data_IF_564956222605
#
_entry.id   IF_564956222605
#
_cell.length_a   1.000
_cell.length_b   1.000
_cell.length_c   1.000
_cell.angle_alpha   90.00
_cell.angle_beta   90.00
_cell.angle_gamma   90.00
#
_symmetry.space_group_name_H-M   'P 1'
#
loop_
_entity.id
_entity.type
_entity.pdbx_description
1 polymer ?
#
# COMPACT_ATOMS: atom_id res chain seq x y z
N UNK A 1 -20.01 9.46 53.61
CA UNK A 1 -20.97 9.41 51.78
C UNK A 1 -19.35 9.26 50.43
N UNK A 2 -19.29 8.74 50.15
CA UNK A 2 -18.54 8.50 49.06
C UNK A 2 -18.97 8.90 47.68
N UNK A 3 -18.24 9.56 47.10
CA UNK A 3 -18.23 10.08 45.23
C UNK A 3 -16.66 10.19 44.91
N UNK A 4 -16.39 8.51 44.13
CA UNK A 4 -15.02 8.76 43.33
C UNK A 4 -15.24 9.20 42.46
N UNK A 5 -14.00 10.71 42.58
CA UNK A 5 -13.37 11.26 41.24
C UNK A 5 -12.47 10.50 40.26
N UNK A 6 -13.07 9.52 39.65
CA UNK A 6 -12.30 8.86 38.93
C UNK A 6 -12.43 9.47 37.58
N UNK A 7 -11.16 10.51 37.47
CA UNK A 7 -11.28 11.55 36.68
C UNK A 7 -10.60 10.83 35.69
N UNK A 8 -11.48 10.25 34.39
CA UNK A 8 -11.28 10.39 33.30
C UNK A 8 -9.36 10.66 32.59
N UNK A 9 -8.77 9.43 32.44
CA UNK A 9 -7.82 8.98 31.81
C UNK A 9 -8.30 8.45 30.60
N UNK A 10 -9.12 10.10 29.47
CA UNK A 10 -8.81 10.15 28.05
C UNK A 10 -8.14 9.68 27.54
N UNK A 11 -7.47 8.58 27.56
CA UNK A 11 -6.20 8.19 26.10
C UNK A 11 -6.39 9.21 25.46
N UNK A 12 -5.57 10.10 25.51
CA UNK A 12 -5.35 11.07 24.40
C UNK A 12 -4.91 10.37 22.48
N UNK A 13 -4.43 9.27 23.04
CA UNK A 13 -4.22 8.30 21.61
C UNK A 13 -5.47 7.95 20.65
N UNK A 14 -6.55 7.68 21.14
CA UNK A 14 -7.00 7.54 20.77
C UNK A 14 -8.86 8.22 20.97
N UNK A 15 -8.57 9.56 20.86
CA UNK A 15 -9.71 10.34 20.18
C UNK A 15 -9.74 11.03 18.77
N UNK A 16 -8.46 10.84 18.14
CA UNK A 16 -8.89 10.56 16.55
C UNK A 16 -9.65 9.72 16.23
N UNK A 17 -9.98 8.46 17.00
CA UNK A 17 -10.94 7.02 16.92
C UNK A 17 -12.23 6.85 17.41
N UNK A 18 -12.34 8.44 18.23
CA UNK A 18 -13.97 8.18 18.04
C UNK A 18 -14.91 9.10 17.85
N UNK A 19 -15.16 7.81 16.89
CA UNK A 19 -16.29 8.34 15.33
C UNK A 19 -17.52 8.20 16.39
N UNK A 20 -18.52 9.22 15.71
CA UNK A 20 -19.87 9.52 16.16
C UNK A 20 -20.98 8.10 15.88
N UNK A 21 -21.83 7.87 16.03
CA UNK A 21 -22.48 6.76 15.54
C UNK A 21 -22.79 6.49 14.08
N UNK A 22 -22.76 7.26 13.53
CA UNK A 22 -22.72 7.56 12.04
C UNK A 22 -21.61 8.46 11.91
N UNK A 23 -20.48 8.67 11.69
CA UNK A 23 -19.20 9.38 11.87
C UNK A 23 -18.17 8.44 11.04
N UNK A 24 -17.39 8.69 10.32
CA UNK A 24 -16.33 8.10 9.64
C UNK A 24 -15.69 7.50 10.92
N UNK A 25 -15.16 6.12 11.08
CA UNK A 25 -14.35 5.45 11.69
C UNK A 25 -13.27 5.89 12.06
N UNK A 26 -12.44 6.88 11.27
CA UNK A 26 -10.89 7.70 11.18
C UNK A 26 -11.37 8.49 10.52
N UNK A 27 -10.94 10.06 11.07
CA UNK A 27 -11.12 11.34 10.41
C UNK A 27 -9.12 11.71 10.25
N UNK A 28 -9.11 11.33 8.71
CA UNK A 28 -7.72 11.68 8.04
C UNK A 28 -7.23 12.90 8.21
N UNK A 29 -8.30 13.75 8.44
CA UNK A 29 -7.49 14.97 7.69
C UNK A 29 -7.01 15.54 8.72
N UNK A 30 -7.61 14.98 10.54
CA UNK A 30 -6.86 15.30 11.24
C UNK A 30 -5.77 14.73 12.13
N UNK A 31 -5.23 13.39 11.61
CA UNK A 31 -4.40 12.57 11.92
C UNK A 31 -3.10 13.17 11.44
N UNK A 32 -2.37 12.87 12.48
CA UNK A 32 -0.67 13.43 12.69
C UNK A 32 -0.20 12.11 11.43
N UNK A 33 -0.20 11.89 10.60
CA UNK A 33 0.27 11.09 9.38
C UNK A 33 2.30 10.86 9.90
N UNK A 34 2.69 11.70 9.68
CA UNK A 34 4.07 11.15 10.49
C UNK A 34 4.17 10.47 11.84
N UNK A 35 3.15 10.71 12.86
CA UNK A 35 3.43 10.12 14.25
C UNK A 35 3.03 8.22 13.71
N UNK A 36 2.20 7.98 12.66
CA UNK A 36 2.10 6.60 12.52
C UNK A 36 3.05 6.21 11.66
N UNK A 37 4.01 6.72 10.86
CA UNK A 37 4.54 6.25 10.27
C UNK A 37 5.68 5.84 10.50
N UNK A 38 5.95 6.30 11.64
CA UNK A 38 7.07 5.80 12.82
C UNK A 38 6.81 4.02 13.22
N UNK A 39 5.56 4.21 12.91
CA UNK A 39 5.07 2.52 13.52
C UNK A 39 4.94 1.89 12.46
N UNK A 40 5.95 1.32 11.91
CA UNK A 40 5.33 0.54 10.58
C UNK A 40 4.50 -0.50 10.81
N UNK A 41 4.30 -1.09 11.34
CA UNK A 41 2.60 -2.39 11.45
C UNK A 41 1.69 -1.95 11.40
N UNK A 42 1.69 -0.48 12.00
CA UNK A 42 0.04 0.18 12.40
C UNK A 42 0.15 0.97 10.97
N UNK A 43 1.22 1.45 10.50
CA UNK A 43 1.51 2.28 9.05
C UNK A 43 1.08 1.51 7.84
N UNK A 44 1.13 0.39 7.79
CA UNK A 44 0.66 -0.44 6.65
C UNK A 44 -0.79 -1.05 6.75
N UNK A 45 -1.42 -1.08 7.79
CA UNK A 45 -2.91 -1.47 7.88
C UNK A 45 -3.57 -0.12 7.71
N UNK A 46 -3.24 0.93 8.15
CA UNK A 46 -3.85 2.76 8.00
C UNK A 46 -3.28 2.79 6.78
N UNK A 47 -2.40 2.62 6.10
CA UNK A 47 -2.05 2.79 4.32
C UNK A 47 -3.57 1.95 3.86
N UNK A 48 -3.73 0.58 4.26
CA UNK A 48 -4.76 -0.37 3.32
C UNK A 48 -6.19 0.31 3.25
N UNK A 49 -6.07 0.86 4.72
CA UNK A 49 -7.45 1.20 4.71
C UNK A 49 -7.60 2.76 4.13
N UNK A 50 -6.72 3.55 4.38
CA UNK A 50 -6.81 5.26 3.17
C UNK A 50 -7.05 4.75 1.99
N UNK A 51 -6.06 4.08 1.28
CA UNK A 51 -5.74 2.82 0.27
C UNK A 51 -7.17 2.62 -0.94
N UNK A 52 -7.62 1.56 0.14
CA UNK A 52 -8.58 0.46 -0.36
C UNK A 52 -10.05 1.29 0.35
N UNK A 53 -9.75 1.63 1.31
CA UNK A 53 -11.41 1.83 2.30
C UNK A 53 -12.06 3.27 1.74
N UNK A 54 -11.04 3.79 2.05
CA UNK A 54 -11.46 5.72 2.27
C UNK A 54 -10.94 6.13 0.43
N UNK A 55 -10.11 5.65 -0.29
CA UNK A 55 -9.91 5.61 -1.90
C UNK A 55 -9.39 7.02 -1.77
N UNK A 56 -8.78 7.13 -0.85
CA UNK A 56 -8.04 8.60 -0.64
C UNK A 56 -5.90 8.81 -0.52
N UNK A 57 -5.96 8.01 -1.73
CA UNK A 57 -4.72 8.09 -2.86
C UNK A 57 -3.70 9.65 -2.27
N UNK A 58 -4.21 10.32 -2.32
CA UNK A 58 -3.32 11.23 -1.68
C UNK A 58 -2.59 11.16 -0.40
N UNK A 59 -3.65 11.09 0.94
CA UNK A 59 -3.08 10.77 2.11
C UNK A 59 -2.39 9.52 1.89
N UNK A 60 -2.86 8.45 1.31
CA UNK A 60 -2.23 7.17 1.13
C UNK A 60 -0.79 7.35 0.46
N UNK A 61 -0.65 8.39 -0.39
CA UNK A 61 0.87 8.60 -0.79
C UNK A 61 1.69 9.21 -0.07
N UNK A 62 1.42 10.02 0.64
CA UNK A 62 1.88 10.56 1.90
C UNK A 62 2.33 10.25 2.97
N UNK A 63 1.46 8.98 3.65
CA UNK A 63 1.87 8.00 4.50
C UNK A 63 3.16 7.13 3.98
N UNK A 64 2.51 6.47 2.93
CA UNK A 64 3.50 5.40 1.95
C UNK A 64 5.35 6.46 1.86
N UNK A 65 5.21 7.63 1.62
CA UNK A 65 6.28 8.54 1.35
C UNK A 65 6.98 8.90 3.11
N UNK A 66 6.24 9.42 3.73
CA UNK A 66 6.45 9.46 5.46
C UNK A 66 7.36 7.82 5.80
N UNK A 67 6.39 7.07 5.61
CA UNK A 67 6.62 5.73 5.87
C UNK A 67 7.89 5.48 5.52
N UNK A 68 7.73 5.25 4.26
CA UNK A 68 9.93 4.85 3.56
C UNK A 68 10.55 5.68 3.75
N UNK A 69 10.84 6.88 4.24
CA UNK A 69 11.55 7.26 4.88
C UNK A 69 12.20 7.04 6.14
N UNK A 70 11.17 6.65 7.03
CA UNK A 70 11.52 6.09 8.05
C UNK A 70 11.95 4.80 8.39
N UNK A 71 11.90 4.07 7.34
CA UNK A 71 12.46 2.50 7.08
C UNK A 71 14.00 2.86 6.12
N UNK A 72 13.94 3.87 6.06
CA UNK A 72 15.29 4.32 5.03
C UNK A 72 15.40 3.78 3.44
N UNK A 73 14.10 3.82 2.91
CA UNK A 73 13.98 3.12 1.76
C UNK A 73 14.27 2.08 1.66
N UNK A 74 14.01 0.83 2.67
CA UNK A 74 14.73 -0.53 2.42
C UNK A 74 13.90 -1.70 2.36
N UNK A 75 12.50 -0.84 2.82
CA UNK A 75 11.28 -1.89 3.02
C UNK A 75 10.68 -2.17 1.31
N UNK A 76 10.83 -2.83 0.96
CA UNK A 76 10.27 -3.11 -0.96
C UNK A 76 8.83 -2.87 -1.21
N UNK A 77 8.22 -3.12 0.29
CA UNK A 77 6.78 -3.15 0.14
C UNK A 77 6.26 -1.93 0.21
N UNK A 78 6.91 -0.64 0.67
CA UNK A 78 6.26 0.57 0.88
C UNK A 78 7.05 1.07 -0.78
N UNK A 79 7.73 0.74 -1.65
CA UNK A 79 8.02 0.90 -3.17
C UNK A 79 6.94 1.20 -3.75
N UNK A 80 6.36 -0.72 -3.86
CA UNK A 80 5.49 -1.24 -4.74
C UNK A 80 4.41 -0.45 -3.60
N UNK A 81 4.08 0.20 -2.49
CA UNK A 81 2.59 0.97 -2.22
C UNK A 81 2.73 2.56 -3.07
N UNK A 82 3.65 3.16 -3.11
CA UNK A 82 4.38 4.23 -3.40
C UNK A 82 3.90 3.91 -4.84
N UNK A 83 4.29 2.86 -5.74
CA UNK A 83 4.20 2.39 -7.13
C UNK A 83 2.47 2.43 -7.21
N UNK A 84 1.40 1.84 -6.20
CA UNK A 84 0.30 1.90 -6.99
C UNK A 84 -0.38 3.14 -6.52
N UNK A 85 0.09 3.96 -5.27
CA UNK A 85 -0.33 5.68 -5.37
C UNK A 85 0.28 6.20 -6.85
N UNK A 86 1.34 6.18 -7.33
CA UNK A 86 1.00 7.16 -8.56
C UNK A 86 0.60 6.61 -9.56
N UNK A 87 0.19 5.44 -9.66
CA UNK A 87 -0.25 4.39 -10.59
C UNK A 87 -1.36 5.44 -10.48
N UNK A 88 -2.59 5.25 -9.76
CA UNK A 88 -3.59 5.50 -9.62
C UNK A 88 -3.81 7.21 -9.77
N UNK A 89 -2.52 7.59 -9.50
CA UNK A 89 -2.62 9.29 -9.83
C UNK A 89 -1.82 10.00 -10.92
N UNK A 90 -1.58 8.57 -12.35
CA UNK A 90 -1.59 8.60 -13.93
C UNK A 90 0.16 9.27 -13.76
N UNK A 91 0.86 9.26 -12.94
CA UNK A 91 2.43 9.03 -12.71
C UNK A 91 2.91 8.21 -13.22
N UNK A 92 2.78 7.47 -14.02
CA UNK A 92 2.99 6.15 -14.61
C UNK A 92 4.55 5.83 -14.66
N UNK A 93 5.31 7.12 -14.88
CA UNK A 93 6.56 7.16 -15.00
C UNK A 93 7.41 6.82 -13.44
N UNK A 94 6.45 7.39 -12.52
CA UNK A 94 7.24 6.97 -10.88
C UNK A 94 6.86 6.35 -10.72
N UNK A 95 5.67 5.43 -10.86
CA UNK A 95 5.38 4.11 -10.68
C UNK A 95 6.30 3.30 -11.11
N UNK A 96 6.74 3.23 -12.37
CA UNK A 96 7.68 2.27 -12.87
C UNK A 96 9.37 2.53 -12.28
N UNK A 97 9.53 3.39 -11.58
CA UNK A 97 10.46 3.58 -11.46
C UNK A 97 10.54 3.22 -9.46
N UNK A 98 9.76 3.11 -8.81
CA UNK A 98 9.10 2.69 -7.30
C UNK A 98 9.37 1.24 -7.68
N UNK A 99 8.77 0.27 -8.73
CA UNK A 99 7.84 -0.97 -8.86
C UNK A 99 9.78 -1.77 -9.57
N UNK A 100 10.98 -0.99 -10.02
CA UNK A 100 12.05 -1.11 -10.76
C UNK A 100 12.86 -1.77 -9.67
N UNK A 101 12.88 -0.25 -8.47
CA UNK A 101 12.95 0.06 -7.00
C UNK A 101 12.85 -1.34 -6.55
N UNK A 102 11.95 -1.51 -6.13
CA UNK A 102 11.63 -3.11 -4.99
C UNK A 102 11.58 -3.96 -5.75
N UNK A 103 11.71 -4.37 -7.03
CA UNK A 103 12.30 -5.87 -7.89
C UNK A 103 13.45 -5.93 -7.23
N UNK A 104 14.43 -5.09 -7.43
CA UNK A 104 15.98 -4.73 -7.02
C UNK A 104 16.22 -5.52 -5.44
N UNK A 105 15.21 -4.90 -4.48
CA UNK A 105 15.06 -5.47 -3.44
C UNK A 105 15.03 -6.99 -2.88
N UNK A 106 13.16 -6.91 -3.55
CA UNK A 106 13.07 -8.34 -3.55
C UNK A 106 12.11 -8.71 -4.77
N UNK A 107 12.56 -9.92 -5.24
CA UNK A 107 12.10 -10.59 -6.38
C UNK A 107 10.26 -11.02 -6.11
N UNK A 108 9.52 -10.97 -6.48
CA UNK A 108 7.93 -11.01 -6.20
C UNK A 108 7.02 -10.75 -7.79
N UNK A 109 6.31 -11.98 -7.79
CA UNK A 109 5.81 -12.48 -9.24
C UNK A 109 4.73 -10.55 -9.00
N UNK A 110 4.15 -10.89 -8.22
CA UNK A 110 2.59 -8.96 -8.36
C UNK A 110 3.75 -7.96 -8.33
N UNK A 111 5.09 -7.48 -8.29
CA UNK A 111 5.76 -6.27 -8.77
C UNK A 111 5.76 -6.14 -10.29
N UNK A 112 6.42 -7.73 -10.96
CA UNK A 112 6.43 -7.85 -12.37
C UNK A 112 5.09 -7.45 -12.83
N UNK A 113 3.97 -8.35 -12.77
CA UNK A 113 2.30 -7.93 -13.20
C UNK A 113 1.81 -6.45 -13.04
N UNK A 114 2.54 -5.82 -12.14
CA UNK A 114 2.15 -4.72 -11.66
C UNK A 114 2.76 -3.34 -12.78
N UNK A 115 4.37 -3.87 -12.80
CA UNK A 115 4.96 -3.23 -13.70
C UNK A 115 4.49 -3.34 -15.22
N UNK A 116 4.15 -4.50 -15.89
CA UNK A 116 3.37 -4.80 -16.90
C UNK A 116 1.95 -3.82 -17.18
N UNK A 117 1.22 -3.90 -16.11
CA UNK A 117 0.32 -2.55 -15.96
C UNK A 117 0.45 -1.51 -16.21
N UNK A 118 1.75 -1.06 -15.92
CA UNK A 118 2.46 0.70 -16.01
C UNK A 118 2.97 0.60 -17.68
N UNK A 119 3.67 -0.82 -18.31
CA UNK A 119 3.97 -0.21 -19.77
C UNK A 119 2.46 0.24 -20.13
N UNK A 120 1.49 -0.98 -20.13
CA UNK A 120 0.36 -0.91 -21.04
C UNK A 120 -0.09 0.53 -21.07
N UNK A 121 0.19 1.24 -19.77
CA UNK A 121 -0.15 2.48 -19.76
C UNK A 121 0.78 3.87 -20.23
N UNK A 122 1.81 3.20 -20.31
CA UNK A 122 2.66 4.10 -21.45
C UNK A 122 2.89 3.80 -22.64
N UNK A 123 1.70 3.28 -22.92
CA UNK A 123 1.60 2.64 -24.58
C UNK A 123 3.29 1.79 -24.98
N UNK A 124 3.74 0.89 -23.84
CA UNK A 124 4.84 -0.22 -24.43
C UNK A 124 4.86 -1.63 -24.41
N UNK A 125 3.64 -1.96 -25.15
CA UNK A 125 3.37 -2.89 -25.23
C UNK A 125 4.61 -4.13 -25.42
N UNK A 126 5.35 -4.09 -25.81
CA UNK A 126 6.45 -5.05 -26.19
C UNK A 126 7.54 -4.94 -25.11
N UNK A 127 7.75 -4.05 -24.28
CA UNK A 127 8.25 -3.86 -22.81
C UNK A 127 7.28 -4.70 -22.21
N UNK A 128 5.83 -4.28 -21.98
CA UNK A 128 5.50 -5.21 -21.14
C UNK A 128 5.30 -7.14 -21.32
N UNK A 129 5.26 -6.92 -22.49
CA UNK A 129 5.59 -8.94 -23.11
C UNK A 129 7.35 -9.22 -22.30
N UNK A 130 8.47 -8.28 -22.77
CA UNK A 130 9.76 -8.83 -22.10
C UNK A 130 9.35 -9.06 -20.80
N UNK A 131 9.05 -7.85 -19.83
CA UNK A 131 8.59 -8.38 -18.51
C UNK A 131 7.93 -9.39 -17.91
N UNK A 132 7.31 -9.78 -18.59
CA UNK A 132 6.18 -11.18 -18.72
C UNK A 132 6.78 -12.12 -18.65
N UNK A 133 7.55 -12.59 -19.67
CA UNK A 133 8.29 -13.38 -20.20
C UNK A 133 9.82 -13.62 -18.62
N UNK A 134 10.21 -12.26 -18.59
CA UNK A 134 11.24 -12.28 -17.30
C UNK A 134 10.78 -12.91 -16.02
N UNK A 135 9.22 -12.45 -15.67
CA UNK A 135 8.43 -12.98 -14.87
C UNK A 135 8.41 -14.36 -14.63
N UNK A 136 8.28 -15.02 -16.00
CA UNK A 136 7.65 -16.66 -16.37
C UNK A 136 9.40 -17.24 -15.89
N UNK A 137 10.54 -16.79 -16.56
CA UNK A 137 11.81 -17.57 -16.63
C UNK A 137 11.92 -17.54 -15.05
N UNK A 138 11.64 -16.50 -14.46
CA UNK A 138 12.06 -16.52 -13.12
C UNK A 138 11.00 -17.41 -11.70
N UNK A 139 9.81 -17.19 -12.32
CA UNK A 139 8.91 -17.92 -11.63
C UNK A 139 7.92 -19.07 -12.22
N UNK A 140 8.41 -19.83 -12.82
CA UNK A 140 7.81 -21.04 -13.83
C UNK A 140 7.10 -21.77 -12.93
N UNK A 141 6.40 -22.12 -12.03
CA UNK A 141 5.26 -22.77 -11.36
C UNK A 141 4.34 -21.51 -10.87
N UNK A 142 3.75 -20.33 -11.21
CA UNK A 142 2.87 -19.15 -10.93
C UNK A 142 1.70 -19.34 -11.87
N UNK A 143 1.98 -20.61 -12.83
CA UNK A 143 0.44 -20.19 -13.95
C UNK A 143 -0.63 -20.66 -13.36
N UNK A 144 -0.77 -20.96 -11.97
CA UNK A 144 -2.08 -22.03 -11.46
C UNK A 144 -3.14 -20.54 -10.75
N UNK A 145 -2.93 -19.78 -11.14
CA UNK A 145 -4.55 -19.28 -10.19
C UNK A 145 -6.10 -19.07 -11.03
N UNK A 146 -6.03 -18.86 -12.04
CA UNK A 146 -7.26 -19.26 -13.40
C UNK A 146 -7.99 -20.79 -13.19
N UNK A 147 -6.94 -21.80 -13.42
CA UNK A 147 -7.11 -23.10 -13.55
C UNK A 147 -7.19 -24.08 -12.25
N UNK A 148 -7.22 -23.63 -10.99
CA UNK A 148 -7.52 -24.89 -10.18
C UNK A 148 -9.11 -25.40 -9.68
N UNK A 149 -9.84 -25.07 -10.50
CA UNK A 149 -11.44 -25.62 -10.46
C UNK A 149 -12.06 -26.38 -11.72
N UNK A 150 -11.60 -26.74 -12.21
CA UNK A 150 -11.48 -28.31 -13.59
C UNK A 150 -10.76 -29.41 -13.06
N UNK A 151 -10.68 -29.68 -11.95
CA UNK A 151 -9.78 -30.90 -12.00
C UNK A 151 -10.43 -31.85 -10.34
N UNK A 152 -11.84 -31.77 -9.93
CA UNK A 152 -12.75 -32.52 -9.68
C UNK A 152 -13.69 -33.36 -10.27
N UNK A 153 -13.30 -34.72 -11.32
CA UNK A 153 -13.69 -35.27 -11.23
C UNK A 153 -14.43 -36.59 -9.90
#
# INVERSE_FOLDING_TARGET
PVTSASGRHVRLGTASMLSQPDGPFINIAKLNLSKYAQRQNLAKVLFEYIFHHENDVRNALELAAKATEECQFKDWWWKVQLAKSYYRLGMYRDAERQLKSALRDQDIVDTYLYLCKVYRRLDQPLTATEVYKKALEKFPGETNSSDRNASHS
#
